data_IF_455835856480
#
_entry.id   IF_455835856480
#
_cell.length_a   1.000
_cell.length_b   1.000
_cell.length_c   1.000
_cell.angle_alpha   90.00
_cell.angle_beta   90.00
_cell.angle_gamma   90.00
#
_symmetry.space_group_name_H-M   'P 1'
#
loop_
_entity.id
_entity.type
_entity.pdbx_description
1 polymer ?
#
# COMPACT_ATOMS: atom_id res chain seq x y z
N UNK A 1 -35.17 26.21 -5.08
CA UNK A 1 -36.25 24.71 -5.34
C UNK A 1 -35.51 23.36 -5.71
N UNK A 2 -35.40 22.62 -4.75
CA UNK A 2 -35.46 21.15 -5.14
C UNK A 2 -33.74 20.47 -6.32
N UNK A 3 -33.40 20.10 -5.38
CA UNK A 3 -32.83 18.85 -5.67
C UNK A 3 -31.59 18.50 -6.50
N UNK A 4 -30.86 18.27 -6.65
CA UNK A 4 -29.69 17.43 -6.70
C UNK A 4 -28.45 17.49 -5.75
N UNK A 5 -28.22 17.19 -4.41
CA UNK A 5 -27.33 16.24 -3.25
C UNK A 5 -27.10 15.10 -4.76
N UNK A 6 -25.92 14.90 -5.56
CA UNK A 6 -25.59 14.16 -5.83
C UNK A 6 -24.90 12.88 -4.50
N UNK A 7 -26.35 12.02 -4.40
CA UNK A 7 -25.57 11.37 -3.37
C UNK A 7 -24.69 10.35 -4.46
N UNK A 8 -23.14 10.26 -3.84
CA UNK A 8 -22.00 9.75 -4.58
C UNK A 8 -22.11 7.99 -3.32
N UNK A 9 -23.08 7.57 -4.25
CA UNK A 9 -23.98 6.59 -4.05
C UNK A 9 -22.95 5.15 -4.14
N UNK A 10 -21.79 4.95 -4.75
CA UNK A 10 -20.46 3.90 -4.70
C UNK A 10 -20.25 3.49 -3.67
N UNK A 11 -20.35 3.60 -2.53
CA UNK A 11 -20.17 2.94 -1.55
C UNK A 11 -20.81 1.75 -1.26
N UNK A 12 -20.17 0.06 -0.76
CA UNK A 12 -20.09 -0.50 -0.81
C UNK A 12 -20.02 -1.49 0.20
N UNK A 13 -19.44 -0.99 1.22
CA UNK A 13 -19.42 -0.78 3.10
C UNK A 13 -20.38 -0.02 3.66
N UNK A 14 -20.81 -0.39 4.30
CA UNK A 14 -21.59 0.59 5.40
C UNK A 14 -20.78 0.68 6.52
N UNK A 15 -20.87 2.36 7.22
CA UNK A 15 -20.08 2.85 8.49
C UNK A 15 -19.68 1.82 9.13
N UNK A 16 -20.77 1.30 10.18
CA UNK A 16 -20.35 -0.02 10.84
C UNK A 16 -19.02 -1.12 10.40
N UNK A 17 -19.40 -1.55 9.12
CA UNK A 17 -18.18 -2.06 8.64
C UNK A 17 -17.09 -1.60 8.21
N UNK A 18 -16.91 -0.80 8.51
CA UNK A 18 -15.52 0.54 8.12
C UNK A 18 -15.07 0.71 9.41
N UNK A 19 -16.28 0.98 10.54
CA UNK A 19 -15.28 0.88 11.58
C UNK A 19 -15.29 -0.20 12.43
N UNK A 20 -15.68 -1.39 12.01
CA UNK A 20 -15.07 -2.84 12.18
C UNK A 20 -13.98 -3.40 11.73
N UNK A 21 -13.86 -2.93 10.39
CA UNK A 21 -11.95 -3.17 9.88
C UNK A 21 -10.98 -2.28 10.60
N UNK A 22 -11.14 -0.83 10.72
CA UNK A 22 -10.55 -0.20 11.49
C UNK A 22 -10.36 -0.70 12.38
N UNK A 23 -10.96 -1.17 13.73
CA UNK A 23 -10.52 -1.52 14.79
C UNK A 23 -9.66 -3.13 14.52
N UNK A 24 -10.60 -3.70 13.13
CA UNK A 24 -9.11 -5.18 13.37
C UNK A 24 -7.88 -4.71 12.55
N UNK A 25 -7.89 -3.65 12.30
CA UNK A 25 -6.52 -3.25 11.82
C UNK A 25 -5.65 -2.86 12.76
N UNK A 26 -6.15 -1.98 13.62
CA UNK A 26 -5.56 -1.80 14.97
C UNK A 26 -5.02 -2.95 15.77
N UNK A 27 -6.06 -3.96 15.64
CA UNK A 27 -5.52 -5.18 16.81
C UNK A 27 -4.80 -5.86 15.85
N UNK A 28 -4.31 -6.17 14.62
CA UNK A 28 -3.37 -6.84 13.73
C UNK A 28 -2.21 -5.82 13.57
N UNK A 29 -2.24 -4.82 14.08
CA UNK A 29 -0.78 -3.51 13.81
C UNK A 29 -0.22 -3.73 12.42
N UNK A 30 -1.54 -3.16 11.69
CA UNK A 30 -1.47 -2.74 10.59
C UNK A 30 -1.23 -1.38 10.49
N UNK A 31 0.09 -0.83 9.88
CA UNK A 31 0.46 0.59 10.12
C UNK A 31 -0.49 1.69 9.43
N UNK A 32 -0.66 1.15 8.36
CA UNK A 32 -2.14 2.69 7.90
C UNK A 32 -2.94 1.30 6.79
N UNK A 33 -3.98 2.29 6.12
CA UNK A 33 -4.44 1.47 5.65
C UNK A 33 -5.05 2.83 4.35
N UNK A 34 -5.56 2.57 3.20
CA UNK A 34 -6.30 3.37 1.93
C UNK A 34 -7.81 3.37 2.26
N UNK A 35 -7.96 4.76 2.69
CA UNK A 35 -9.38 4.79 3.07
C UNK A 35 -10.44 4.99 1.97
N UNK A 36 -9.56 5.70 0.89
CA UNK A 36 -10.02 5.52 -0.74
C UNK A 36 -10.69 4.34 -1.38
N UNK A 37 -10.08 3.35 -0.70
CA UNK A 37 -10.12 1.94 -1.67
C UNK A 37 -11.38 0.99 -0.68
N UNK A 38 -11.19 1.54 0.29
CA UNK A 38 -12.37 0.63 1.21
C UNK A 38 -13.86 0.74 0.98
N UNK A 39 -14.09 2.14 0.16
CA UNK A 39 -15.74 2.02 -0.59
C UNK A 39 -15.75 1.03 -1.54
N UNK A 40 -14.60 0.42 -2.04
CA UNK A 40 -14.92 -0.36 -3.27
C UNK A 40 -14.49 -1.74 -2.87
N UNK A 41 -14.97 -2.06 -1.29
CA UNK A 41 -14.18 -3.77 -0.57
C UNK A 41 -12.98 -3.65 -0.96
N UNK A 42 -11.56 -2.81 -1.20
CA UNK A 42 -10.18 -3.32 -1.45
C UNK A 42 -9.79 -2.60 0.08
N UNK A 43 -8.91 -3.40 0.30
CA UNK A 43 -8.40 -3.17 1.50
C UNK A 43 -6.74 -2.74 1.36
N UNK A 44 -6.11 -1.92 0.66
CA UNK A 44 -5.11 -2.08 0.55
C UNK A 44 -4.08 -1.34 2.15
N UNK A 45 -3.46 -1.94 2.10
CA UNK A 45 -2.85 -1.96 4.04
C UNK A 45 -0.98 -1.99 3.84
N UNK A 46 -1.25 -1.51 4.94
CA UNK A 46 0.76 -1.91 5.17
C UNK A 46 1.08 -2.35 6.57
N UNK A 47 1.81 -3.29 6.12
CA UNK A 47 2.31 -4.06 7.59
C UNK A 47 3.46 -3.38 8.11
N UNK A 48 4.13 -3.86 9.23
CA UNK A 48 5.70 -3.36 9.62
C UNK A 48 6.21 -5.04 9.59
N UNK A 49 7.66 -4.85 8.75
CA UNK A 49 8.50 -5.68 9.29
C UNK A 49 8.48 -6.69 10.28
N UNK A 50 8.12 -5.93 11.66
CA UNK A 50 9.03 -6.69 12.75
C UNK A 50 8.05 -7.22 13.82
N UNK A 51 6.80 -7.65 13.44
CA UNK A 51 6.00 -8.60 13.88
C UNK A 51 5.60 -9.60 12.52
N UNK A 52 5.31 -10.66 13.02
CA UNK A 52 4.84 -12.34 12.35
C UNK A 52 3.42 -12.06 11.86
N UNK A 53 3.39 -10.67 10.75
CA UNK A 53 1.84 -10.45 10.40
C UNK A 53 1.61 -11.92 9.59
N UNK A 54 0.49 -12.52 9.69
CA UNK A 54 0.17 -13.54 8.81
C UNK A 54 -1.22 -13.03 7.87
N UNK A 55 -0.88 -13.23 6.78
CA UNK A 55 -1.96 -12.63 5.94
C UNK A 55 -3.31 -13.29 5.73
N UNK A 56 -2.98 -14.39 5.90
CA UNK A 56 -4.03 -15.29 5.61
C UNK A 56 -5.08 -15.48 7.20
N UNK A 57 -4.57 -15.39 8.14
CA UNK A 57 -5.02 -15.08 9.19
C UNK A 57 -5.69 -13.53 9.70
N UNK A 58 -5.23 -12.97 9.02
CA UNK A 58 -5.65 -11.69 9.17
C UNK A 58 -6.97 -11.74 8.31
N UNK A 59 -7.11 -12.54 7.09
CA UNK A 59 -7.88 -12.70 6.42
C UNK A 59 -9.31 -13.46 6.37
N UNK A 60 -8.98 -14.36 7.36
CA UNK A 60 -9.96 -15.54 8.04
C UNK A 60 -10.15 -14.31 9.21
N UNK A 61 -9.86 -13.84 9.74
CA UNK A 61 -10.59 -13.04 11.06
C UNK A 61 -11.24 -11.71 10.11
N UNK A 62 -10.96 -11.38 9.63
CA UNK A 62 -11.65 -10.04 8.65
C UNK A 62 -13.24 -10.85 8.04
N UNK A 63 -13.02 -11.87 8.02
CA UNK A 63 -14.08 -12.89 7.05
C UNK A 63 -15.21 -13.54 8.27
N UNK A 64 -14.62 -13.84 9.55
CA UNK A 64 -15.28 -14.61 10.85
C UNK A 64 -16.17 -13.06 11.02
N UNK A 65 -16.13 -11.95 10.78
CA UNK A 65 -16.81 -10.55 10.98
C UNK A 65 -17.83 -10.72 10.01
N UNK A 66 -18.10 -11.46 8.86
CA UNK A 66 -18.82 -11.44 7.95
C UNK A 66 -18.51 -10.40 7.11
N UNK A 67 -17.29 -9.70 7.10
CA UNK A 67 -16.68 -8.64 6.24
C UNK A 67 -15.47 -9.36 5.07
N UNK A 68 -16.35 -8.86 3.97
CA UNK A 68 -15.73 -9.64 2.56
C UNK A 68 -15.21 -8.62 1.62
N UNK A 69 -14.31 -8.27 1.55
CA UNK A 69 -13.36 -7.45 0.68
C UNK A 69 -12.92 -8.20 -0.27
N UNK A 70 -13.15 -7.99 -1.44
CA UNK A 70 -12.98 -8.73 -3.10
C UNK A 70 -11.19 -8.67 -2.78
N UNK A 71 -10.18 -7.82 -2.52
CA UNK A 71 -9.18 -8.05 -2.43
C UNK A 71 -8.47 -7.49 -1.45
N UNK A 72 -7.54 -7.91 -0.61
CA UNK A 72 -6.83 -7.31 0.43
C UNK A 72 -5.64 -7.02 -0.40
N UNK A 73 -4.38 -6.03 0.11
CA UNK A 73 -3.25 -5.60 -0.91
C UNK A 73 -2.35 -5.63 0.03
N UNK A 74 -0.87 -6.36 0.65
CA UNK A 74 -0.31 -5.81 1.22
C UNK A 74 1.14 -5.29 0.87
N UNK A 75 1.35 -4.05 1.29
CA UNK A 75 2.40 -3.29 1.22
C UNK A 75 3.89 -3.21 2.33
N UNK A 76 4.93 -2.71 1.35
CA UNK A 76 5.72 -2.13 2.63
C UNK A 76 5.25 -1.13 3.39
N UNK A 77 5.80 -1.06 4.53
CA UNK A 77 5.91 0.25 5.69
C UNK A 77 6.48 1.61 4.75
N UNK A 78 6.11 2.73 4.90
CA UNK A 78 6.67 3.84 4.19
C UNK A 78 6.31 4.26 3.17
N UNK A 79 5.57 3.54 2.19
CA UNK A 79 4.67 3.97 0.98
C UNK A 79 3.93 4.58 0.97
N UNK A 80 3.73 5.87 0.24
CA UNK A 80 2.34 6.32 0.08
C UNK A 80 1.56 6.18 -0.18
N UNK A 81 0.46 5.44 0.48
CA UNK A 81 -0.79 4.64 -0.08
C UNK A 81 -1.65 5.27 -0.64
N UNK A 82 -2.09 6.93 -0.56
CA UNK A 82 -2.67 7.56 -1.93
C UNK A 82 -2.01 7.96 -2.82
N UNK A 83 -0.63 7.64 -3.17
CA UNK A 83 0.03 7.39 -4.38
C UNK A 83 -0.11 6.53 -5.13
N UNK A 84 -1.11 6.55 -5.88
CA UNK A 84 -1.74 5.43 -6.59
C UNK A 84 -0.98 4.62 -7.29
N UNK A 85 -0.11 5.63 -8.23
CA UNK A 85 1.09 4.89 -9.47
C UNK A 85 2.21 4.43 -8.87
N UNK A 86 2.77 5.33 -7.39
CA UNK A 86 3.85 4.79 -6.19
C UNK A 86 3.43 3.04 -5.68
N UNK A 87 2.34 3.15 -5.45
CA UNK A 87 1.58 1.65 -4.87
C UNK A 87 1.74 0.78 -5.70
N UNK A 88 1.11 0.66 -7.20
CA UNK A 88 1.38 0.30 -8.12
C UNK A 88 2.37 0.06 -8.62
N UNK A 89 3.36 0.69 -8.90
CA UNK A 89 4.56 0.15 -9.14
C UNK A 89 5.26 -0.78 -8.25
N UNK A 90 5.72 0.17 -6.72
CA UNK A 90 5.65 -0.94 -5.95
C UNK A 90 5.73 -2.59 -6.07
N UNK A 91 3.76 -2.30 -5.99
CA UNK A 91 3.61 -3.88 -6.18
C UNK A 91 3.55 -4.69 -7.44
N UNK A 92 3.69 -4.01 -8.17
CA UNK A 92 4.14 -5.00 -9.77
C UNK A 92 6.12 -5.24 -9.90
N UNK A 93 6.68 -4.53 -8.88
CA UNK A 93 7.90 -4.68 -8.42
C UNK A 93 8.14 -6.13 -7.50
N UNK A 94 7.40 -6.23 -7.10
CA UNK A 94 7.18 -7.26 -5.66
C UNK A 94 6.57 -8.40 -5.55
N UNK A 95 5.58 -8.35 -6.79
CA UNK A 95 4.57 -9.64 -6.90
C UNK A 95 5.50 -10.63 -7.48
N UNK A 96 5.58 -12.09 -7.32
CA UNK A 96 5.40 -13.34 -8.27
C UNK A 96 4.10 -13.86 -8.02
N UNK A 97 3.14 -13.74 -9.78
CA UNK A 97 2.09 -14.48 -9.34
C UNK A 97 1.80 -15.76 -8.92
N UNK A 98 2.52 -16.55 -8.91
CA UNK A 98 2.37 -17.95 -8.56
C UNK A 98 2.43 -17.73 -6.85
N UNK A 99 3.69 -17.28 -6.23
CA UNK A 99 3.60 -17.08 -4.74
C UNK A 99 2.83 -16.38 -4.21
N UNK A 100 2.38 -14.98 -4.74
CA UNK A 100 2.22 -13.66 -4.03
C UNK A 100 0.91 -13.56 -4.02
N UNK A 101 0.16 -14.39 -4.80
CA UNK A 101 -1.25 -13.95 -5.15
C UNK A 101 -1.85 -15.49 -4.81
N UNK A 102 -2.74 -14.91 -3.52
CA UNK A 102 -3.56 -16.03 -3.24
C UNK A 102 -5.27 -16.13 -3.20
N UNK A 103 -5.75 -17.07 -3.40
CA UNK A 103 -7.25 -17.05 -3.43
C UNK A 103 -7.60 -17.69 -2.49
N UNK A 104 -9.00 -17.12 -1.41
CA UNK A 104 -9.22 -18.09 -0.43
C UNK A 104 -10.71 -18.14 -0.35
N UNK A 105 -10.92 -19.10 -0.24
CA UNK A 105 -12.92 -18.87 0.11
C UNK A 105 -13.30 -19.14 1.16
N UNK A 106 -14.30 -18.32 1.75
CA UNK A 106 -14.82 -18.16 2.90
C UNK A 106 -16.43 -17.99 2.88
N UNK A 107 -16.88 -18.86 3.41
CA UNK A 107 -18.79 -18.40 3.54
C UNK A 107 -19.16 -18.52 2.04
N UNK A 108 -18.49 -18.87 0.76
CA UNK A 108 -18.85 -19.32 -0.73
C UNK A 108 -18.02 -17.62 -0.89
N UNK A 109 -17.86 -16.64 -0.57
CA UNK A 109 -17.04 -15.66 -0.83
C UNK A 109 -15.80 -15.43 -0.93
N UNK A 110 -15.41 -15.22 -2.07
CA UNK A 110 -13.25 -15.34 -2.75
C UNK A 110 -12.83 -13.88 -2.39
N UNK A 111 -11.77 -13.96 -1.48
CA UNK A 111 -11.03 -12.93 -1.10
C UNK A 111 -9.52 -13.47 -1.81
N UNK A 112 -9.01 -12.39 -2.77
CA UNK A 112 -8.20 -12.20 -3.17
C UNK A 112 -7.07 -11.49 -2.23
N UNK A 113 -5.86 -12.28 -1.91
CA UNK A 113 -5.08 -11.36 -0.72
C UNK A 113 -3.72 -11.58 -2.55
N UNK A 114 -3.31 -10.33 -1.93
CA UNK A 114 -1.60 -9.99 -2.61
C UNK A 114 -0.25 -9.28 -1.73
N UNK A 115 0.72 -10.26 -1.52
CA UNK A 115 1.78 -9.83 -0.42
C UNK A 115 2.60 -8.87 -1.64
N UNK A 116 2.55 -7.81 -1.47
CA UNK A 116 3.27 -6.85 -2.54
C UNK A 116 4.75 -6.24 -1.24
N UNK A 117 4.55 -7.17 -0.04
CA UNK A 117 6.03 -6.57 0.35
C UNK A 117 7.13 -7.21 -0.76
N UNK A 118 8.67 -6.39 0.21
CA UNK A 118 9.55 -7.16 -0.16
C UNK A 118 9.95 -8.35 0.37
N UNK A 119 10.99 -8.87 0.07
CA UNK A 119 11.35 -10.39 0.34
C UNK A 119 12.49 -10.78 0.86
N UNK A 120 13.30 -10.11 1.69
CA UNK A 120 14.78 -10.45 1.48
C UNK A 120 14.98 -11.98 2.01
N UNK A 121 14.06 -12.47 2.74
CA UNK A 121 13.97 -13.97 3.14
C UNK A 121 14.37 -14.88 1.81
N UNK A 122 13.83 -14.38 0.61
CA UNK A 122 13.91 -15.45 -0.35
C UNK A 122 14.97 -14.74 -0.92
N UNK A 123 15.86 -13.75 -0.88
CA UNK A 123 16.70 -13.16 -1.95
C UNK A 123 17.46 -11.94 -1.00
N UNK A 124 18.31 -12.21 -0.28
CA UNK A 124 19.50 -11.10 0.31
C UNK A 124 20.51 -10.73 -0.23
N UNK A 125 20.50 -9.48 -0.61
CA UNK A 125 19.88 -8.78 0.08
C UNK A 125 18.86 -7.98 -1.03
N UNK A 126 17.65 -7.60 -0.38
CA UNK A 126 16.09 -7.60 -0.96
C UNK A 126 16.74 -6.00 -2.20
N UNK A 127 16.33 -5.75 -3.26
CA UNK A 127 16.89 -4.79 -4.08
C UNK A 127 15.96 -3.43 -3.67
N UNK A 128 16.92 -2.12 -3.15
CA UNK A 128 16.30 -0.84 -2.58
C UNK A 128 15.74 -0.51 -4.08
N UNK A 129 14.94 0.56 -4.47
CA UNK A 129 14.26 1.84 -4.82
C UNK A 129 15.78 2.17 -5.93
N UNK A 130 15.51 2.42 -6.91
CA UNK A 130 16.86 3.34 -7.51
C UNK A 130 16.83 5.11 -6.81
N UNK A 131 17.50 5.70 -5.92
CA UNK A 131 17.34 7.05 -5.39
C UNK A 131 18.24 8.31 -5.76
N UNK A 132 17.66 9.03 -5.56
CA UNK A 132 18.95 10.16 -5.41
C UNK A 132 19.40 10.51 -4.11
N UNK A 133 20.49 10.95 -3.75
CA UNK A 133 20.65 11.49 -2.02
C UNK A 133 20.02 12.69 -1.85
N UNK A 134 19.96 12.80 -1.11
CA UNK A 134 19.52 14.04 -0.39
C UNK A 134 19.94 15.15 -0.60
N UNK A 135 21.66 15.06 -1.28
CA UNK A 135 22.40 15.86 -1.52
C UNK A 135 22.81 16.55 -3.07
N UNK A 136 22.11 15.26 -3.55
CA UNK A 136 22.32 15.24 -5.37
C UNK A 136 20.95 16.16 -5.62
N UNK A 137 19.62 15.67 -4.86
CA UNK A 137 18.32 16.52 -4.85
C UNK A 137 18.78 18.20 -4.93
N UNK A 138 19.04 18.55 -3.21
CA UNK A 138 18.97 19.99 -3.00
C UNK A 138 19.93 20.63 -3.75
N UNK A 139 20.65 20.01 -4.66
CA UNK A 139 21.72 20.49 -5.85
C UNK A 139 21.29 21.03 -7.45
N UNK A 140 20.26 19.70 -7.36
CA UNK A 140 19.63 19.94 -8.85
C UNK A 140 18.43 20.86 -8.36
N UNK A 141 17.35 21.17 -7.42
CA UNK A 141 16.58 21.68 -7.10
C UNK A 141 17.31 22.92 -6.99
N UNK A 142 18.10 23.70 -6.35
CA UNK A 142 18.79 24.74 -6.67
C UNK A 142 19.55 25.42 -8.03
N UNK A 143 19.65 24.45 -8.49
CA UNK A 143 19.79 24.71 -10.14
C UNK A 143 18.68 24.73 -10.81
N UNK A 144 17.70 23.96 -10.70
CA UNK A 144 16.51 24.14 -11.48
C UNK A 144 15.88 25.51 -11.28
N UNK A 145 15.38 26.26 -10.28
CA UNK A 145 15.59 27.46 -9.64
C UNK A 145 16.02 28.69 -10.36
N UNK A 146 17.19 28.32 -11.31
CA UNK A 146 18.07 29.24 -11.63
C UNK A 146 17.98 29.06 -13.23
N UNK A 147 17.68 27.67 -14.13
CA UNK A 147 17.88 28.01 -15.33
C UNK A 147 16.31 28.29 -15.90
N UNK A 148 15.08 28.43 -14.96
CA UNK A 148 14.16 29.69 -15.75
C UNK A 148 13.26 28.34 -16.66
N UNK A 149 13.55 27.04 -16.75
CA UNK A 149 12.13 26.43 -16.97
C UNK A 149 11.19 26.37 -16.44
N UNK A 150 10.09 25.55 -16.95
CA UNK A 150 9.13 25.22 -16.59
C UNK A 150 8.84 25.02 -15.29
N UNK A 151 7.50 24.87 -14.46
CA UNK A 151 6.98 24.71 -13.42
C UNK A 151 7.81 23.71 -12.81
N UNK A 152 8.60 24.07 -11.43
CA UNK A 152 9.41 23.16 -10.42
C UNK A 152 8.76 21.49 -9.89
N UNK A 153 9.66 20.79 -10.62
CA UNK A 153 8.98 19.69 -10.63
C UNK A 153 10.09 18.62 -9.25
N UNK A 154 9.23 18.08 -7.89
CA UNK A 154 9.69 17.97 -7.54
C UNK A 154 10.49 16.55 -7.60
N UNK A 155 11.75 15.95 -7.13
CA UNK A 155 12.70 14.68 -7.16
C UNK A 155 11.66 13.66 -6.77
N UNK A 156 11.31 12.62 -7.64
CA UNK A 156 10.24 11.41 -7.36
C UNK A 156 10.99 10.45 -6.64
N UNK A 157 12.78 10.89 -5.80
CA UNK A 157 13.42 9.74 -5.20
C UNK A 157 12.95 10.42 -3.41
N UNK A 158 11.79 11.89 -2.98
CA UNK A 158 11.57 11.98 -1.90
C UNK A 158 10.54 10.73 -1.25
N UNK A 159 9.70 10.28 -2.80
CA UNK A 159 8.57 9.56 -2.38
C UNK A 159 8.78 8.68 -1.93
N UNK A 160 9.70 7.75 -2.40
CA UNK A 160 10.26 6.41 -1.52
C UNK A 160 11.40 6.47 -0.93
N UNK A 161 11.70 7.90 -0.05
CA UNK A 161 12.89 7.46 0.67
C UNK A 161 12.46 6.45 2.12
N UNK A 162 11.04 6.61 2.12
CA UNK A 162 10.65 5.70 3.62
C UNK A 162 10.80 4.48 3.55
N UNK A 163 10.95 3.69 2.25
CA UNK A 163 10.73 2.62 1.51
C UNK A 163 12.54 1.72 1.61
N UNK A 164 12.99 2.50 1.80
CA UNK A 164 14.77 2.00 1.44
C UNK A 164 15.36 1.88 2.84
N UNK A 165 15.83 0.46 2.85
CA UNK A 165 16.44 0.39 4.13
C UNK A 165 18.27 0.08 3.62
N UNK A 166 18.79 0.52 4.93
CA UNK A 166 19.92 0.60 4.73
C UNK A 166 21.09 -0.78 4.30
N UNK A 167 20.27 -1.98 3.97
CA UNK A 167 20.90 -3.24 3.78
C UNK A 167 20.53 -3.50 2.19
N UNK A 168 20.02 -2.22 1.43
CA UNK A 168 20.42 -2.23 0.14
C UNK A 168 21.60 -2.65 -0.44
N UNK A 169 22.10 -3.44 -1.92
CA UNK A 169 23.31 -4.27 -2.26
C UNK A 169 24.11 -3.13 -2.21
N UNK A 170 24.70 -3.28 -0.62
CA UNK A 170 26.48 -2.79 -0.60
C UNK A 170 27.32 -3.59 -1.28
N UNK A 171 28.25 -2.91 -2.62
CA UNK A 171 29.00 -3.44 -3.32
C UNK A 171 30.18 -3.82 -1.95
#
# INVERSE_FOLDING_TARGET
DLTNESKNNNQLWNNHEIELVVKLLEENNIVSVNFNLLKYRILLIQSSKEKLFSFENFAANIAAHLLFPYCIVLCDKGLTLNNKKIVLWHCLANIDTIRDIKKININKKQIVLFDCTSKPQIKSPWPNPVYSSKQTISKIDKIWNKLGFIEFEESPSKIIYDLIDNEGFTK
#
